data_IF_701472169692
#
_entry.id   IF_701472169692
#
_cell.length_a   1.000
_cell.length_b   1.000
_cell.length_c   1.000
_cell.angle_alpha   90.00
_cell.angle_beta   90.00
_cell.angle_gamma   90.00
#
_symmetry.space_group_name_H-M   'P 1'
#
loop_
_entity.id
_entity.type
_entity.pdbx_description
1 polymer ?
#
# COMPACT_ATOMS: atom_id res chain seq x y z
N UNK A 1 -7.86 6.33 -8.10
CA UNK A 1 -6.39 5.64 -8.86
C UNK A 1 -5.36 6.18 -7.81
N UNK A 2 -4.60 5.38 -7.94
CA UNK A 2 -3.24 5.40 -8.12
C UNK A 2 -2.50 4.39 -8.90
N UNK A 3 -1.44 5.21 -9.79
CA UNK A 3 -0.32 4.30 -11.14
C UNK A 3 0.50 3.59 -10.20
N UNK A 4 -0.15 2.63 -10.66
CA UNK A 4 0.47 0.84 -10.57
C UNK A 4 1.89 0.93 -10.82
N UNK A 5 2.27 1.38 -11.93
CA UNK A 5 3.43 1.20 -12.72
C UNK A 5 4.60 1.98 -12.92
N UNK A 6 5.24 2.50 -12.22
CA UNK A 6 6.56 3.34 -11.75
C UNK A 6 7.29 2.96 -10.98
N UNK A 7 6.49 2.00 -9.78
CA UNK A 7 7.29 1.44 -9.39
C UNK A 7 8.37 -0.01 -9.77
N UNK A 8 7.88 -0.69 -10.60
CA UNK A 8 8.09 -2.06 -11.06
C UNK A 8 9.56 -1.33 -12.43
N UNK A 9 9.73 -0.49 -12.77
CA UNK A 9 10.86 0.05 -13.63
C UNK A 9 11.96 0.11 -12.30
N UNK A 10 11.78 1.03 -11.29
CA UNK A 10 12.19 1.63 -10.49
C UNK A 10 13.07 0.21 -9.37
N UNK A 11 11.85 -0.83 -9.50
CA UNK A 11 13.01 -1.84 -8.71
C UNK A 11 13.86 -2.97 -9.49
N UNK A 12 13.35 -2.91 -11.01
CA UNK A 12 14.43 -3.29 -11.73
C UNK A 12 15.71 -2.32 -11.36
N UNK A 13 15.68 -1.31 -11.79
CA UNK A 13 16.80 -0.41 -11.79
C UNK A 13 17.85 -0.32 -10.60
N UNK A 14 16.85 -0.61 -9.53
CA UNK A 14 17.51 -1.42 -8.29
C UNK A 14 18.59 -2.15 -8.36
N UNK A 15 20.23 -1.88 -7.58
CA UNK A 15 21.07 -2.70 -7.73
C UNK A 15 20.76 -4.18 -7.15
N UNK A 16 20.06 -4.39 -5.91
CA UNK A 16 19.58 -5.46 -5.44
C UNK A 16 18.53 -5.86 -4.97
N UNK A 17 17.65 -6.54 -5.41
CA UNK A 17 16.32 -6.85 -5.27
C UNK A 17 15.90 -7.44 -3.92
N UNK A 18 15.23 -7.39 -2.79
CA UNK A 18 15.00 -8.72 -2.51
C UNK A 18 13.82 -9.46 -2.26
N UNK A 19 13.12 -9.78 -4.01
CA UNK A 19 12.67 -10.64 -4.24
C UNK A 19 12.93 -11.39 -5.53
N UNK A 20 13.48 -12.67 -4.94
CA UNK A 20 14.17 -13.95 -6.09
C UNK A 20 13.72 -14.01 -7.80
N UNK A 21 12.08 -13.41 -7.50
CA UNK A 21 11.50 -13.08 -9.17
C UNK A 21 12.18 -12.17 -9.79
N UNK A 22 12.40 -11.14 -9.07
CA UNK A 22 13.13 -9.49 -9.99
C UNK A 22 14.87 -10.21 -9.98
N UNK A 23 15.39 -10.68 -9.21
CA UNK A 23 16.93 -11.34 -9.95
C UNK A 23 16.50 -12.13 -10.62
N UNK A 24 15.93 -13.26 -10.75
CA UNK A 24 16.03 -14.04 -11.88
C UNK A 24 15.38 -13.34 -13.33
N UNK A 25 14.57 -11.80 -13.20
CA UNK A 25 14.53 -11.46 -14.66
C UNK A 25 15.65 -10.37 -14.98
N UNK A 26 16.22 -9.98 -13.88
CA UNK A 26 17.46 -8.99 -14.11
C UNK A 26 18.83 -9.48 -14.34
N UNK A 27 18.68 -11.42 -14.25
CA UNK A 27 19.79 -12.12 -14.58
C UNK A 27 19.20 -12.31 -16.39
N UNK A 28 18.13 -12.69 -17.31
CA UNK A 28 17.23 -12.12 -18.33
C UNK A 28 18.30 -11.23 -19.09
N UNK A 29 17.72 -9.98 -18.61
CA UNK A 29 18.14 -8.89 -18.74
C UNK A 29 19.48 -8.09 -18.85
N UNK A 30 20.33 -8.70 -18.26
CA UNK A 30 21.48 -8.97 -18.23
C UNK A 30 22.12 -9.65 -19.49
N UNK A 31 22.04 -10.85 -19.38
CA UNK A 31 22.29 -12.09 -20.76
C UNK A 31 21.75 -11.35 -22.67
N UNK A 32 20.85 -10.59 -22.07
CA UNK A 32 20.28 -9.72 -23.22
C UNK A 32 21.05 -8.56 -23.70
N UNK A 33 22.39 -8.11 -22.96
CA UNK A 33 23.34 -7.04 -23.70
C UNK A 33 22.83 -5.97 -24.08
N UNK A 34 21.57 -5.34 -23.42
CA UNK A 34 21.61 -4.14 -23.87
C UNK A 34 20.35 -4.28 -25.59
N UNK A 35 20.44 -5.21 -25.81
CA UNK A 35 19.26 -5.54 -27.47
C UNK A 35 18.11 -5.18 -27.10
N UNK A 36 17.25 -5.14 -25.47
CA UNK A 36 15.90 -4.98 -25.24
C UNK A 36 16.24 -3.14 -25.04
N UNK A 37 15.82 -2.43 -25.87
CA UNK A 37 15.09 -1.16 -25.19
C UNK A 37 14.12 -1.11 -24.23
N UNK A 38 14.28 -0.15 -23.17
CA UNK A 38 13.27 0.07 -22.36
C UNK A 38 12.15 1.54 -21.98
N UNK A 39 11.44 1.29 -23.14
CA UNK A 39 10.30 2.64 -23.12
C UNK A 39 8.88 2.28 -22.63
N UNK A 40 8.81 3.22 -21.41
CA UNK A 40 7.86 3.55 -21.08
C UNK A 40 6.39 3.99 -21.81
N UNK A 41 5.64 3.72 -22.24
CA UNK A 41 4.51 3.43 -23.11
C UNK A 41 3.11 3.42 -22.21
N UNK A 42 2.09 4.78 -22.62
CA UNK A 42 1.34 5.21 -21.61
C UNK A 42 0.16 4.13 -21.94
N UNK A 43 -0.51 3.38 -21.13
CA UNK A 43 -1.85 2.88 -21.36
C UNK A 43 -3.00 3.74 -21.48
N UNK A 44 -3.44 2.47 -22.67
CA UNK A 44 -4.76 3.39 -23.40
C UNK A 44 -4.87 4.63 -24.06
N UNK A 45 -3.68 4.45 -24.63
CA UNK A 45 -2.99 6.03 -25.87
C UNK A 45 -3.28 5.56 -27.12
N UNK A 46 -3.76 4.23 -27.41
CA UNK A 46 -4.60 3.91 -28.90
C UNK A 46 -3.29 3.00 -29.22
N UNK A 47 -1.93 2.15 -28.72
CA UNK A 47 -1.21 1.97 -29.26
C UNK A 47 -1.63 0.13 -28.47
N UNK A 48 -1.73 -0.69 -30.01
CA UNK A 48 -2.27 -2.23 -30.11
C UNK A 48 -1.64 -2.90 -29.49
N UNK A 49 -0.13 -2.92 -29.38
CA UNK A 49 0.36 -3.82 -28.54
C UNK A 49 -0.04 -3.62 -26.64
N UNK A 50 -0.09 -3.09 -26.61
CA UNK A 50 -0.30 -2.19 -25.13
C UNK A 50 -1.36 -2.54 -24.64
N UNK A 51 -2.41 -2.58 -25.90
CA UNK A 51 -3.72 -2.59 -25.27
C UNK A 51 -4.25 -4.23 -25.81
N UNK A 52 -3.63 -4.72 -26.57
CA UNK A 52 -3.75 -6.27 -26.43
C UNK A 52 -2.49 -6.94 -24.83
N UNK A 53 -1.45 -6.20 -25.18
CA UNK A 53 -1.06 -6.72 -23.23
C UNK A 53 -2.03 -6.80 -22.23
N UNK A 54 -2.76 -5.80 -22.24
CA UNK A 54 -3.96 -5.01 -21.57
C UNK A 54 -5.44 -6.38 -21.17
N UNK A 55 -5.56 -6.50 -22.45
CA UNK A 55 -6.49 -7.22 -22.75
C UNK A 55 -6.55 -8.66 -22.43
N UNK A 56 -5.13 -9.43 -22.70
CA UNK A 56 -4.80 -10.75 -21.91
C UNK A 56 -4.89 -10.84 -20.56
N UNK A 57 -3.70 -9.65 -20.10
CA UNK A 57 -3.65 -9.51 -18.59
C UNK A 57 -5.37 -9.84 -17.67
N UNK A 58 -6.06 -8.94 -18.46
CA UNK A 58 -7.59 -8.98 -17.53
C UNK A 58 -8.01 -10.69 -18.39
N UNK A 59 -7.81 -11.06 -19.37
CA UNK A 59 -8.65 -12.53 -19.17
C UNK A 59 -7.17 -13.55 -18.66
N UNK A 60 -6.18 -12.91 -18.14
CA UNK A 60 -5.88 -14.58 -17.04
C UNK A 60 -5.89 -13.58 -16.21
N UNK A 61 -6.57 -12.84 -15.57
CA UNK A 61 -6.86 -12.45 -14.08
C UNK A 61 -8.23 -13.05 -13.58
N UNK A 62 -9.37 -13.11 -15.29
CA UNK A 62 -10.45 -13.74 -14.96
C UNK A 62 -10.11 -15.38 -15.04
N UNK A 63 -9.79 -15.82 -16.16
CA UNK A 63 -9.61 -16.86 -16.61
C UNK A 63 -8.63 -17.70 -16.36
N UNK A 64 -7.56 -17.11 -15.83
CA UNK A 64 -6.21 -17.83 -15.21
C UNK A 64 -6.27 -19.00 -13.95
N UNK A 65 -5.24 -19.53 -14.15
CA UNK A 65 -5.42 -20.10 -13.04
C UNK A 65 -5.23 -19.72 -11.51
N UNK A 66 -5.58 -19.71 -10.41
CA UNK A 66 -5.53 -18.96 -9.22
C UNK A 66 -4.23 -19.36 -8.49
N UNK A 67 -2.63 -18.67 -8.81
CA UNK A 67 -1.56 -18.93 -8.39
C UNK A 67 -1.85 -18.96 -6.68
N UNK A 68 -2.00 -20.16 -6.34
CA UNK A 68 -1.44 -19.48 -4.34
C UNK A 68 -0.44 -18.61 -3.88
N UNK A 69 -0.34 -17.44 -4.53
CA UNK A 69 0.72 -16.90 -3.97
C UNK A 69 0.44 -16.49 -2.30
N UNK A 70 1.19 -16.38 -1.60
CA UNK A 70 0.99 -16.24 -0.11
C UNK A 70 0.94 -14.72 0.20
N UNK A 71 -0.02 -14.37 0.90
CA UNK A 71 -0.68 -12.84 0.98
C UNK A 71 0.53 -12.76 0.94
N UNK A 72 0.54 -11.23 0.59
CA UNK A 72 1.88 -10.37 1.15
C UNK A 72 2.12 -10.03 2.64
N UNK A 73 3.32 -9.54 3.51
CA UNK A 73 3.14 -9.30 4.45
C UNK A 73 2.87 -7.77 4.78
N UNK A 74 2.52 -7.22 3.13
CA UNK A 74 2.50 -5.87 3.32
C UNK A 74 0.57 -5.80 3.56
N UNK A 75 0.06 -6.48 2.42
CA UNK A 75 -1.09 -6.82 2.77
C UNK A 75 -2.08 -7.63 4.43
N UNK A 76 -1.41 -8.49 4.83
CA UNK A 76 -1.47 -8.75 6.21
C UNK A 76 -1.28 -7.44 7.15
N UNK A 77 -0.23 -6.62 7.18
CA UNK A 77 0.43 -5.73 8.13
C UNK A 77 -1.01 -4.44 7.33
N UNK A 78 -1.33 -4.44 6.49
CA UNK A 78 -2.87 -3.30 5.85
C UNK A 78 -3.75 -3.51 6.62
N UNK A 79 -4.42 -4.80 6.50
CA UNK A 79 -5.79 -5.46 6.98
C UNK A 79 -5.80 -5.28 8.56
N UNK A 80 -4.61 -5.64 9.23
CA UNK A 80 -4.45 -5.37 10.62
C UNK A 80 -4.72 -3.76 10.95
N UNK A 81 -3.76 -3.45 10.52
CA UNK A 81 -4.23 -1.02 10.91
C UNK A 81 -5.53 -0.93 10.60
N UNK A 82 -5.66 -1.73 9.15
CA UNK A 82 -6.67 -0.78 8.94
C UNK A 82 -8.40 -0.92 9.89
N UNK A 83 -8.31 -2.22 10.21
CA UNK A 83 -9.15 -3.57 10.91
C UNK A 83 -8.52 -2.41 12.86
N UNK A 84 -7.63 -2.34 13.04
CA UNK A 84 -7.36 -1.54 14.59
C UNK A 84 -7.90 -0.43 14.50
N UNK A 85 -7.30 0.79 13.45
CA UNK A 85 -7.83 1.74 13.03
C UNK A 85 -9.64 1.84 13.44
N UNK A 86 -10.29 1.23 12.57
CA UNK A 86 -11.62 0.69 12.81
C UNK A 86 -12.46 1.03 14.36
N UNK A 87 -11.70 -0.44 15.10
CA UNK A 87 -12.35 -0.96 16.28
C UNK A 87 -11.65 0.17 17.32
N UNK A 88 -10.68 1.24 16.90
CA UNK A 88 -10.12 2.45 17.69
C UNK A 88 -11.48 3.54 17.31
N UNK A 89 -11.69 3.46 16.25
CA UNK A 89 -12.64 5.24 15.56
C UNK A 89 -14.29 4.87 16.33
N UNK A 90 -14.65 3.47 16.49
CA UNK A 90 -15.74 3.10 17.00
C UNK A 90 -15.81 3.16 18.66
N UNK A 91 -14.34 2.76 19.39
CA UNK A 91 -14.62 3.17 20.78
C UNK A 91 -14.09 5.06 21.03
N UNK A 92 -13.76 5.23 19.96
CA UNK A 92 -13.43 6.76 20.44
C UNK A 92 -14.85 7.70 19.90
N UNK A 93 -15.66 7.01 18.78
CA UNK A 93 -16.68 8.01 18.81
C UNK A 93 -18.20 7.72 20.08
N UNK A 94 -17.80 6.00 20.86
CA UNK A 94 -18.63 5.76 21.91
C UNK A 94 -18.23 6.70 23.08
N UNK A 95 -17.48 7.59 23.23
CA UNK A 95 -16.52 8.76 24.36
C UNK A 95 -17.17 9.38 24.66
N UNK A 96 -18.19 9.06 26.03
CA UNK A 96 -19.43 10.36 26.48
C UNK A 96 -18.49 10.84 27.35
N UNK A 97 -17.55 10.69 28.50
CA UNK A 97 -17.26 11.52 28.90
C UNK A 97 -16.72 12.86 28.55
N UNK A 98 -16.88 13.75 30.15
CA UNK A 98 -16.87 14.92 29.73
C UNK A 98 -15.58 15.78 29.10
N UNK A 99 -14.42 14.61 29.97
CA UNK A 99 -12.93 14.63 29.15
C UNK A 99 -12.90 14.44 27.28
N UNK A 100 -13.75 13.29 27.37
CA UNK A 100 -13.93 12.73 26.43
C UNK A 100 -14.58 13.50 25.13
N UNK A 101 -15.22 14.23 25.65
CA UNK A 101 -15.94 15.02 24.30
C UNK A 101 -15.08 16.26 24.23
N UNK A 102 -14.24 16.94 25.24
CA UNK A 102 -13.31 18.07 25.24
C UNK A 102 -12.07 17.55 24.13
N UNK A 103 -11.73 16.17 24.63
CA UNK A 103 -10.99 16.22 23.72
C UNK A 103 -10.97 15.67 22.09
N UNK A 104 -12.41 15.07 21.79
CA UNK A 104 -13.24 15.13 20.34
C UNK A 104 -13.04 16.62 19.91
N UNK A 105 -13.27 17.38 20.51
CA UNK A 105 -13.04 19.04 20.04
C UNK A 105 -12.03 19.21 19.33
N UNK A 106 -11.17 18.54 19.75
CA UNK A 106 -9.39 18.92 19.38
C UNK A 106 -8.86 18.04 18.25
N UNK A 107 -9.41 16.89 18.69
CA UNK A 107 -9.36 15.32 17.65
C UNK A 107 -10.49 14.30 17.08
N UNK A 108 -11.32 15.34 16.67
CA UNK A 108 -12.32 14.43 15.77
C UNK A 108 -12.42 13.15 15.37
N UNK A 109 -11.48 12.71 14.77
CA UNK A 109 -11.20 11.26 14.09
C UNK A 109 -9.74 10.71 14.68
N UNK A 110 -9.75 9.80 15.11
CA UNK A 110 -8.28 8.71 15.52
C UNK A 110 -7.40 9.17 14.18
N UNK A 111 -6.18 9.64 14.76
CA UNK A 111 -5.45 9.40 13.53
C UNK A 111 -3.41 8.72 14.52
N UNK A 112 -3.12 7.75 13.42
CA UNK A 112 -2.29 7.26 13.67
C UNK A 112 -0.70 8.26 14.00
N UNK A 113 -0.80 9.15 13.29
CA UNK A 113 0.39 10.14 13.44
C UNK A 113 0.14 11.12 14.86
N UNK A 114 -1.53 11.48 15.23
CA UNK A 114 -1.57 11.99 16.86
C UNK A 114 -1.16 11.23 17.26
N UNK A 115 -1.19 9.91 17.69
CA UNK A 115 -1.65 9.28 18.38
C UNK A 115 0.15 8.76 18.71
N UNK A 116 1.11 8.45 17.52
CA UNK A 116 2.73 8.12 18.03
C UNK A 116 3.31 9.92 18.70
N UNK A 117 2.55 10.52 17.74
CA UNK A 117 3.16 12.13 18.44
C UNK A 117 3.41 12.81 19.57
N UNK A 118 1.89 12.30 20.12
CA UNK A 118 1.59 13.06 21.56
C UNK A 118 0.44 12.43 22.69
N UNK A 119 1.77 11.42 23.21
CA UNK A 119 1.26 10.29 24.40
C UNK A 119 0.99 11.26 25.05
N UNK A 120 2.15 12.74 25.94
CA UNK A 120 1.56 13.52 26.83
C UNK A 120 0.28 14.00 26.45
N UNK A 121 0.11 14.63 25.28
CA UNK A 121 -1.24 15.38 25.13
C UNK A 121 -2.48 14.66 25.16
N UNK A 122 -2.45 13.19 25.08
CA UNK A 122 -3.28 12.01 25.13
C UNK A 122 -3.86 12.34 26.52
N UNK A 123 -2.62 11.84 27.51
CA UNK A 123 -2.64 11.97 28.89
C UNK A 123 -3.17 13.33 29.48
N UNK A 124 -2.83 14.81 29.00
CA UNK A 124 -3.07 15.90 29.66
C UNK A 124 -4.73 15.89 28.96
N UNK A 125 -5.17 15.85 27.75
CA UNK A 125 -7.01 15.64 27.78
C UNK A 125 -7.57 14.79 28.08
N UNK A 126 -7.69 13.94 28.97
CA UNK A 126 -8.11 12.58 29.10
C UNK A 126 -8.07 13.03 30.77
N UNK A 127 -7.21 13.80 31.26
CA UNK A 127 -7.21 14.53 32.67
C UNK A 127 -6.36 13.53 33.76
N UNK A 128 -5.97 12.09 33.38
CA UNK A 128 -5.14 11.16 34.12
C UNK A 128 -3.78 12.02 34.61
N UNK A 129 -4.21 12.94 35.53
CA UNK A 129 -2.69 13.46 36.30
C UNK A 129 -3.02 13.14 37.24
N UNK A 130 -2.60 12.54 37.90
CA UNK A 130 -2.44 11.74 39.65
C UNK A 130 -1.29 12.39 40.20
#
# INVERSE_FOLDING_TARGET
>A
MPLRRRSSIKALLRARSRFATVNKVKKYFSLAKGLVGHTWVKAHAGNPGNELADHNAKLATTEGEKLEIATPYSCVKFKIEKNLMKDWQETWDGCDSESGRRTKDFVPKVNRKFLVFSKYLIFFLSGTIR
#
